data_IF_085957937032
#
_entry.id   IF_085957937032
#
_cell.length_a   1.000
_cell.length_b   1.000
_cell.length_c   1.000
_cell.angle_alpha   90.00
_cell.angle_beta   90.00
_cell.angle_gamma   90.00
#
_symmetry.space_group_name_H-M   'P 1'
#
loop_
_entity.id
_entity.type
_entity.pdbx_description
1 polymer ?
#
# COMPACT_ATOMS: atom_id res chain seq x y z
N UNK A 1 -30.41 61.79 -22.78
CA UNK A 1 -29.39 61.92 -22.23
C UNK A 1 -28.46 60.99 -21.50
N UNK A 2 -27.61 60.46 -21.51
CA UNK A 2 -26.87 59.79 -20.91
C UNK A 2 -25.65 59.56 -20.88
N UNK A 3 -24.45 60.52 -20.03
CA UNK A 3 -23.46 60.45 -20.29
C UNK A 3 -23.09 59.31 -19.05
N UNK A 4 -22.46 58.39 -20.28
CA UNK A 4 -21.75 57.13 -19.99
C UNK A 4 -20.42 57.66 -20.18
N UNK A 5 -19.54 57.93 -18.76
CA UNK A 5 -18.19 58.18 -18.80
C UNK A 5 -17.93 56.84 -18.83
N UNK A 6 -17.27 56.85 -20.09
CA UNK A 6 -16.27 56.07 -21.13
C UNK A 6 -14.67 55.69 -20.65
N UNK A 7 -14.67 54.80 -19.98
CA UNK A 7 -12.94 54.59 -19.97
C UNK A 7 -11.92 55.06 -20.92
N UNK A 8 -10.94 56.08 -20.46
CA UNK A 8 -9.78 55.98 -21.21
C UNK A 8 -9.50 55.51 -22.19
N UNK A 9 -9.75 55.73 -23.74
CA UNK A 9 -8.81 54.86 -24.45
C UNK A 9 -9.83 53.60 -25.22
N UNK A 10 -11.32 53.26 -25.35
CA UNK A 10 -11.84 52.39 -26.16
C UNK A 10 -12.55 53.52 -27.11
N UNK A 11 -12.21 53.56 -28.41
CA UNK A 11 -12.35 53.88 -29.57
C UNK A 11 -13.59 52.69 -29.90
N UNK A 12 -15.09 53.48 -30.29
CA UNK A 12 -15.96 52.52 -30.43
C UNK A 12 -16.77 52.76 -31.90
N UNK A 13 -16.35 52.08 -32.96
CA UNK A 13 -17.00 52.63 -34.09
C UNK A 13 -18.08 51.46 -34.35
N UNK A 14 -18.99 52.32 -34.60
CA UNK A 14 -20.52 52.15 -34.81
C UNK A 14 -20.81 51.63 -36.49
N UNK A 15 -20.99 49.84 -36.06
CA UNK A 15 -21.99 50.04 -37.58
C UNK A 15 -23.37 49.41 -37.34
N UNK A 16 -24.08 49.98 -38.78
CA UNK A 16 -25.39 50.03 -38.60
C UNK A 16 -26.04 48.74 -38.90
N UNK A 17 -26.67 48.11 -38.14
CA UNK A 17 -27.46 46.80 -38.42
C UNK A 17 -28.34 47.04 -39.53
N UNK A 18 -28.09 46.17 -40.35
CA UNK A 18 -29.33 45.76 -41.59
C UNK A 18 -29.19 46.71 -42.70
N UNK A 19 -27.81 47.38 -42.85
CA UNK A 19 -27.59 48.65 -44.24
C UNK A 19 -26.67 46.72 -44.85
N UNK A 20 -27.67 45.94 -45.39
CA UNK A 20 -26.94 44.66 -46.33
C UNK A 20 -26.64 45.54 -47.73
N UNK A 21 -25.54 44.32 -48.44
CA UNK A 21 -25.01 44.75 -49.74
C UNK A 21 -25.93 43.74 -50.36
N UNK A 22 -26.57 44.53 -52.27
CA UNK A 22 -28.03 43.66 -52.49
C UNK A 22 -27.70 42.95 -52.83
N UNK A 23 -26.47 42.16 -52.42
CA UNK A 23 -27.03 39.86 -52.25
C UNK A 23 -26.99 39.47 -51.44
N UNK A 24 -27.04 40.39 -50.23
CA UNK A 24 -27.85 39.65 -49.17
C UNK A 24 -26.50 39.21 -48.04
N UNK A 25 -25.54 39.12 -48.95
CA UNK A 25 -24.43 38.44 -48.09
C UNK A 25 -23.19 38.91 -47.47
N UNK A 26 -23.48 39.95 -47.11
CA UNK A 26 -22.32 41.14 -46.88
C UNK A 26 -22.89 42.23 -45.94
N UNK A 27 -22.44 43.41 -45.73
CA UNK A 27 -22.97 44.92 -45.31
C UNK A 27 -22.34 45.58 -46.23
N UNK A 28 -22.96 46.63 -46.20
CA UNK A 28 -22.99 48.02 -47.63
C UNK A 28 -21.35 48.10 -47.38
N UNK A 29 -21.07 48.74 -48.04
CA UNK A 29 -19.87 49.80 -47.88
C UNK A 29 -19.67 50.90 -47.02
N UNK A 30 -21.27 51.96 -47.27
CA UNK A 30 -21.06 52.82 -46.43
C UNK A 30 -20.92 52.34 -45.34
N UNK A 31 -22.30 51.03 -44.76
CA UNK A 31 -22.02 51.07 -43.46
C UNK A 31 -20.56 50.64 -42.76
N UNK A 32 -20.06 50.01 -43.39
CA UNK A 32 -18.56 49.41 -43.12
C UNK A 32 -17.26 50.69 -43.21
N UNK A 33 -17.85 51.48 -44.18
CA UNK A 33 -16.75 52.96 -44.57
C UNK A 33 -15.90 53.34 -43.01
N UNK A 34 -16.44 53.67 -42.07
CA UNK A 34 -15.04 54.17 -40.95
C UNK A 34 -14.82 53.50 -40.43
N UNK A 35 -14.90 52.19 -40.06
CA UNK A 35 -14.40 50.58 -39.86
C UNK A 35 -12.88 50.79 -40.83
N UNK A 36 -13.40 50.37 -42.87
CA UNK A 36 -12.42 50.30 -43.05
C UNK A 36 -11.81 51.68 -43.34
N UNK A 37 -11.73 52.41 -42.76
CA UNK A 37 -11.04 53.92 -43.25
C UNK A 37 -10.10 54.08 -42.02
N UNK A 38 -10.69 53.58 -40.55
CA UNK A 38 -9.91 53.48 -39.28
C UNK A 38 -8.54 52.41 -39.88
N UNK A 39 -9.01 51.26 -40.05
CA UNK A 39 -7.75 50.07 -40.76
C UNK A 39 -7.08 50.62 -41.90
N UNK A 40 -7.46 51.03 -43.04
CA UNK A 40 -6.55 52.05 -43.60
C UNK A 40 -5.82 52.80 -42.65
N UNK A 41 -6.32 53.66 -42.33
CA UNK A 41 -5.66 55.03 -41.71
C UNK A 41 -4.21 53.95 -40.79
N UNK A 42 -4.61 52.82 -39.72
CA UNK A 42 -3.91 51.69 -39.06
C UNK A 42 -2.50 51.17 -40.30
N UNK A 43 -3.33 50.68 -41.06
CA UNK A 43 -2.07 50.19 -42.20
C UNK A 43 -0.92 50.70 -43.00
N UNK A 44 -1.41 52.47 -42.34
CA UNK A 44 -0.51 53.00 -43.40
C UNK A 44 0.44 53.79 -42.25
N UNK A 45 0.41 53.66 -40.78
CA UNK A 45 1.11 53.91 -39.51
C UNK A 45 1.68 52.95 -39.15
N UNK A 46 3.01 52.67 -39.35
CA UNK A 46 3.92 51.65 -38.67
C UNK A 46 4.14 52.40 -37.10
N UNK A 47 4.13 53.23 -36.80
CA UNK A 47 3.84 53.84 -35.05
C UNK A 47 2.87 53.38 -34.39
N UNK A 48 2.05 53.50 -35.38
CA UNK A 48 0.53 52.81 -34.27
C UNK A 48 0.36 51.54 -34.51
N UNK A 49 0.48 51.12 -35.42
CA UNK A 49 0.35 49.43 -35.68
C UNK A 49 1.32 48.65 -34.56
N UNK A 50 2.61 49.48 -34.19
CA UNK A 50 3.47 48.71 -33.09
C UNK A 50 3.26 49.16 -31.75
N UNK A 51 2.50 50.41 -31.59
CA UNK A 51 1.55 50.62 -30.06
C UNK A 51 0.57 49.47 -30.08
N UNK A 52 -0.16 49.07 -30.89
CA UNK A 52 -1.29 48.23 -31.01
C UNK A 52 -1.03 46.99 -30.48
N UNK A 53 -0.30 46.53 -30.99
CA UNK A 53 0.43 45.03 -30.92
C UNK A 53 1.33 45.15 -29.94
N UNK A 54 1.71 46.12 -29.23
CA UNK A 54 1.92 46.09 -27.77
C UNK A 54 0.90 46.04 -26.48
N UNK A 55 -0.16 46.99 -26.93
CA UNK A 55 -0.81 47.01 -25.98
C UNK A 55 -1.84 45.51 -26.15
N UNK A 56 -1.95 44.81 -27.49
CA UNK A 56 -2.34 43.99 -27.85
C UNK A 56 -1.89 42.43 -26.43
N UNK A 57 -0.65 42.23 -26.61
CA UNK A 57 0.39 41.54 -26.03
C UNK A 57 0.11 41.94 -24.25
N UNK A 58 0.35 42.94 -24.41
CA UNK A 58 -0.04 43.73 -22.86
C UNK A 58 -1.23 42.98 -22.18
N UNK A 59 -2.44 43.47 -23.12
CA UNK A 59 -3.90 42.79 -22.78
C UNK A 59 -4.01 41.56 -22.83
N UNK A 60 -3.37 40.72 -23.31
CA UNK A 60 -3.27 39.22 -23.51
C UNK A 60 -2.05 38.36 -22.53
N UNK A 61 -1.24 39.09 -22.15
CA UNK A 61 -0.35 38.82 -20.93
C UNK A 61 -0.74 39.04 -19.55
N UNK A 62 -1.47 40.56 -19.48
CA UNK A 62 -2.78 40.35 -18.38
C UNK A 62 -3.76 39.33 -18.41
N UNK A 63 -4.61 39.02 -19.42
CA UNK A 63 -4.87 37.93 -19.83
C UNK A 63 -5.38 36.79 -19.05
N UNK A 64 -3.43 36.35 -19.25
CA UNK A 64 -3.18 34.86 -18.51
C UNK A 64 -3.19 35.08 -17.62
N UNK A 65 -3.02 36.05 -16.36
CA UNK A 65 -2.73 35.52 -15.07
C UNK A 65 -3.89 35.30 -13.97
N UNK A 66 -4.94 36.19 -13.84
CA UNK A 66 -6.42 35.24 -13.79
C UNK A 66 -6.25 33.73 -13.89
N UNK A 67 -5.97 33.52 -15.04
CA UNK A 67 -6.34 31.78 -15.77
C UNK A 67 -4.93 30.73 -15.21
N UNK A 68 -4.00 31.31 -14.97
CA UNK A 68 -2.81 31.10 -14.25
C UNK A 68 -2.70 30.85 -12.67
N UNK A 69 -3.78 31.73 -11.86
CA UNK A 69 -4.02 31.64 -10.79
C UNK A 69 -5.09 30.54 -10.43
N UNK A 70 -6.11 30.64 -11.22
CA UNK A 70 -7.18 29.47 -11.61
C UNK A 70 -6.59 28.25 -11.69
N UNK A 71 -5.34 27.49 -11.78
CA UNK A 71 -5.15 26.90 -12.43
C UNK A 71 -4.40 26.60 -11.12
N UNK A 72 -3.52 27.18 -10.47
CA UNK A 72 -2.83 26.96 -9.21
C UNK A 72 -3.64 26.81 -8.45
N UNK A 73 -4.67 27.48 -8.28
CA UNK A 73 -6.04 27.09 -7.23
C UNK A 73 -6.75 25.89 -7.16
N UNK A 74 -6.88 25.34 -8.59
CA UNK A 74 -6.87 24.07 -8.48
C UNK A 74 -6.26 22.79 -8.62
N UNK A 75 -4.71 23.17 -8.42
CA UNK A 75 -3.42 22.72 -8.22
C UNK A 75 -3.81 22.41 -6.83
N UNK A 76 -3.82 23.78 -5.91
CA UNK A 76 -3.67 23.26 -4.66
C UNK A 76 -5.04 22.42 -3.41
N UNK A 77 -6.23 22.42 -4.55
CA UNK A 77 -7.20 21.82 -4.18
C UNK A 77 -7.54 20.45 -4.45
N UNK A 78 -6.67 20.11 -5.31
CA UNK A 78 -5.97 18.49 -5.80
C UNK A 78 -5.27 17.61 -4.78
N UNK A 79 -3.63 18.95 -4.37
CA UNK A 79 -3.38 18.25 -3.78
C UNK A 79 -3.71 18.09 -2.30
N UNK A 80 -5.00 18.60 -1.68
CA UNK A 80 -5.61 18.46 -0.80
C UNK A 80 -6.38 17.19 -0.70
N UNK A 81 -7.17 16.95 -1.82
CA UNK A 81 -7.77 15.96 -2.09
C UNK A 81 -6.90 14.39 -2.27
N UNK A 82 -5.67 14.50 -2.81
CA UNK A 82 -4.97 13.81 -2.82
C UNK A 82 -4.01 13.08 -1.90
N UNK A 83 -4.17 13.90 -0.69
CA UNK A 83 -3.52 13.59 0.72
C UNK A 83 -4.96 13.30 1.42
N UNK A 84 -6.16 13.61 1.57
CA UNK A 84 -6.78 13.14 1.81
C UNK A 84 -7.02 10.97 1.33
N UNK A 85 -7.06 11.25 -0.26
CA UNK A 85 -6.69 9.82 -0.74
C UNK A 85 -6.23 8.80 -0.10
N UNK A 86 -4.82 9.53 0.39
CA UNK A 86 -3.43 8.42 0.42
C UNK A 86 -3.77 8.72 1.99
N UNK A 87 -4.38 9.37 2.98
CA UNK A 87 -4.52 9.27 4.55
C UNK A 87 -5.40 8.33 4.47
N UNK A 88 -6.72 7.81 3.73
CA UNK A 88 -8.12 6.94 4.00
C UNK A 88 -7.26 5.30 3.79
N UNK A 89 -6.15 5.52 2.43
CA UNK A 89 -5.74 4.26 2.62
C UNK A 89 -4.94 3.81 3.81
N UNK A 90 -4.20 4.80 3.97
CA UNK A 90 -3.25 4.53 4.69
C UNK A 90 -3.76 4.23 6.33
N UNK A 91 -5.11 4.91 7.35
CA UNK A 91 -5.87 4.59 7.71
C UNK A 91 -6.33 2.97 7.55
N UNK A 92 -6.84 2.84 6.53
CA UNK A 92 -7.81 1.38 6.84
C UNK A 92 -6.66 0.48 6.60
N UNK A 93 -5.26 0.22 6.22
CA UNK A 93 -4.46 -0.75 5.90
C UNK A 93 -3.84 -0.57 7.18
N UNK A 94 -3.85 0.24 8.18
CA UNK A 94 -3.02 -0.08 9.21
C UNK A 94 -4.21 -0.36 10.79
N UNK A 95 -5.31 -0.47 10.30
CA UNK A 95 -6.58 -0.69 11.05
C UNK A 95 -6.55 -2.06 11.28
N UNK A 96 -6.38 -2.52 9.64
CA UNK A 96 -6.61 -3.88 9.17
C UNK A 96 -5.46 -4.53 9.87
N UNK A 97 -4.01 -3.82 9.88
CA UNK A 97 -2.78 -4.85 10.47
C UNK A 97 -2.78 -5.20 11.82
N UNK A 98 -3.85 -4.46 12.52
CA UNK A 98 -4.08 -4.22 13.78
C UNK A 98 -5.17 -4.84 13.90
N UNK A 99 -5.92 -5.14 13.15
CA UNK A 99 -7.17 -6.37 13.74
C UNK A 99 -6.35 -8.00 13.63
N UNK A 100 -5.53 -7.49 12.25
CA UNK A 100 -4.73 -8.79 12.09
C UNK A 100 -3.55 -9.23 12.84
N UNK A 101 -3.17 -8.45 14.06
CA UNK A 101 -2.64 -8.90 15.20
C UNK A 101 -3.00 -8.87 16.04
N UNK A 102 -4.11 -7.93 16.02
CA UNK A 102 -4.72 -8.32 17.68
C UNK A 102 -5.64 -10.32 17.65
N UNK A 103 -6.46 -10.68 16.31
CA UNK A 103 -6.90 -11.86 15.66
C UNK A 103 -5.71 -13.01 15.98
N UNK A 104 -4.56 -12.54 15.46
CA UNK A 104 -3.62 -13.73 15.65
C UNK A 104 -3.24 -13.85 16.98
N UNK A 105 -2.57 -12.95 18.27
CA UNK A 105 -2.49 -12.45 19.91
C UNK A 105 -3.88 -13.27 20.42
N UNK A 106 -5.15 -13.24 19.67
CA UNK A 106 -6.50 -13.71 20.41
C UNK A 106 -6.59 -15.47 20.13
N UNK A 107 -5.86 -15.47 19.03
CA UNK A 107 -6.15 -17.27 18.81
C UNK A 107 -6.88 -18.08 17.79
N UNK A 108 -7.53 -16.57 16.84
CA UNK A 108 -9.12 -17.19 16.23
C UNK A 108 -8.64 -17.78 15.19
N UNK A 109 -7.87 -18.01 14.51
CA UNK A 109 -7.07 -18.04 13.20
C UNK A 109 -7.01 -19.89 12.78
N UNK A 110 -6.37 -20.74 14.09
CA UNK A 110 -6.25 -21.87 13.71
C UNK A 110 -6.79 -22.94 14.20
N UNK A 111 -8.30 -22.52 15.15
CA UNK A 111 -9.15 -23.32 15.51
C UNK A 111 -10.21 -24.72 14.43
N UNK A 112 -10.54 -24.12 13.46
CA UNK A 112 -11.38 -24.86 12.57
C UNK A 112 -11.01 -25.83 11.51
N UNK A 113 -9.54 -25.49 11.17
CA UNK A 113 -9.09 -26.12 9.91
C UNK A 113 -8.53 -27.13 10.11
N UNK A 114 -7.16 -26.91 11.21
CA UNK A 114 -5.96 -27.82 12.14
C UNK A 114 -6.76 -29.03 12.46
N UNK A 115 -7.40 -28.70 13.33
CA UNK A 115 -8.19 -29.92 14.41
C UNK A 115 -8.77 -31.07 12.99
N UNK A 116 -9.22 -30.34 11.68
CA UNK A 116 -10.10 -31.03 11.10
C UNK A 116 -9.13 -31.97 10.37
N UNK A 117 -7.71 -31.44 9.84
CA UNK A 117 -6.72 -32.19 9.05
C UNK A 117 -6.15 -32.97 9.92
N UNK A 118 -5.94 -32.69 11.45
CA UNK A 118 -5.56 -33.55 12.22
C UNK A 118 -6.25 -35.50 12.82
N UNK A 119 -7.57 -34.63 13.03
CA UNK A 119 -8.65 -36.03 13.20
C UNK A 119 -8.72 -36.61 12.39
N UNK A 120 -7.76 -36.79 10.98
CA UNK A 120 -7.49 -37.87 10.11
C UNK A 120 -6.37 -38.55 9.90
N UNK A 121 -5.56 -37.84 11.17
CA UNK A 121 -4.08 -38.52 11.27
C UNK A 121 -4.15 -39.31 12.10
N UNK A 122 -4.42 -39.08 13.50
CA UNK A 122 -4.16 -40.12 14.91
C UNK A 122 -5.58 -41.36 15.03
N UNK A 123 -5.44 -42.38 14.14
CA UNK A 123 -6.25 -43.72 15.01
C UNK A 123 -5.52 -43.75 16.87
N UNK A 124 -6.23 -43.56 17.82
CA UNK A 124 -5.99 -43.41 19.02
C UNK A 124 -5.29 -44.59 19.46
N UNK A 125 -4.51 -45.63 18.30
CA UNK A 125 -4.39 -46.64 19.31
C UNK A 125 -2.96 -46.79 19.37
N UNK A 126 -1.78 -46.24 18.54
CA UNK A 126 -0.66 -46.29 18.89
C UNK A 126 0.09 -45.52 19.20
N UNK A 127 -0.04 -44.22 19.82
CA UNK A 127 0.33 -43.65 20.83
C UNK A 127 0.79 -44.01 22.49
N UNK A 128 -0.27 -44.97 23.10
CA UNK A 128 -0.03 -45.22 23.92
C UNK A 128 1.09 -46.51 24.40
N UNK A 129 1.84 -47.53 23.08
CA UNK A 129 2.60 -48.24 23.16
C UNK A 129 3.78 -47.72 23.51
N UNK A 130 4.00 -46.53 23.15
CA UNK A 130 5.76 -45.84 22.86
C UNK A 130 6.22 -45.22 24.89
N UNK A 131 5.25 -45.04 25.64
CA UNK A 131 5.28 -44.78 26.27
C UNK A 131 6.00 -45.85 28.09
N UNK A 132 5.67 -46.98 27.59
CA UNK A 132 5.47 -47.91 29.21
C UNK A 132 7.21 -48.55 28.75
N UNK A 133 8.29 -48.05 28.11
CA UNK A 133 9.55 -48.29 28.37
C UNK A 133 10.56 -47.00 28.31
N UNK A 134 11.18 -46.64 29.16
CA UNK A 134 11.86 -46.02 30.29
C UNK A 134 12.95 -45.13 29.43
N UNK A 135 13.42 -44.12 30.21
CA UNK A 135 13.75 -42.68 29.35
C UNK A 135 15.22 -42.60 28.75
N UNK A 136 15.77 -44.17 29.02
CA UNK A 136 17.36 -44.43 28.05
C UNK A 136 17.42 -44.83 27.19
N UNK A 137 16.27 -45.11 26.21
CA UNK A 137 15.57 -45.59 24.58
C UNK A 137 15.45 -44.45 23.70
N UNK A 138 15.13 -43.07 24.00
CA UNK A 138 14.54 -42.43 23.00
C UNK A 138 15.37 -41.84 21.91
N UNK A 139 16.55 -42.23 21.88
CA UNK A 139 17.24 -41.85 20.85
C UNK A 139 17.02 -43.10 19.40
N UNK A 140 17.09 -43.85 20.22
CA UNK A 140 16.20 -44.87 18.76
C UNK A 140 15.06 -44.86 18.19
N UNK A 141 14.00 -44.27 18.94
CA UNK A 141 12.40 -43.73 18.25
C UNK A 141 12.56 -42.69 17.18
N UNK A 142 12.86 -42.35 17.77
CA UNK A 142 13.13 -40.59 16.93
C UNK A 142 13.67 -41.69 15.54
N UNK A 143 14.84 -41.98 16.15
CA UNK A 143 15.45 -42.45 14.54
C UNK A 143 14.86 -43.95 13.48
N UNK A 144 13.97 -44.36 14.35
CA UNK A 144 13.11 -45.48 13.53
C UNK A 144 11.74 -44.33 12.82
N UNK A 145 11.06 -43.56 13.32
CA UNK A 145 10.06 -42.36 12.90
C UNK A 145 10.84 -41.97 11.47
N UNK A 146 12.08 -41.65 11.51
CA UNK A 146 12.47 -41.10 9.85
C UNK A 146 13.30 -41.89 9.28
N UNK A 147 12.83 -42.93 9.55
CA UNK A 147 13.52 -44.31 8.52
C UNK A 147 11.90 -44.48 7.47
N UNK A 148 11.30 -44.24 7.63
CA UNK A 148 9.61 -45.12 6.74
C UNK A 148 8.47 -43.88 6.22
N UNK A 149 8.75 -42.75 6.22
CA UNK A 149 7.99 -42.00 5.66
C UNK A 149 8.11 -41.18 4.70
N UNK A 150 7.33 -41.17 3.80
CA UNK A 150 7.73 -40.65 2.34
C UNK A 150 7.73 -38.97 2.33
N UNK A 151 7.44 -38.40 3.34
CA UNK A 151 7.94 -36.75 3.77
C UNK A 151 7.86 -36.51 5.59
N UNK A 152 9.16 -35.82 5.40
CA UNK A 152 8.91 -35.60 6.98
C UNK A 152 7.60 -35.12 7.54
N UNK A 153 7.47 -35.63 8.55
CA UNK A 153 6.30 -35.26 9.39
C UNK A 153 6.31 -33.31 10.09
N UNK A 154 7.89 -33.21 9.68
CA UNK A 154 7.85 -31.71 10.02
C UNK A 154 7.46 -30.58 9.12
N UNK A 155 7.70 -30.90 7.80
CA UNK A 155 7.47 -30.40 6.24
C UNK A 155 6.46 -30.13 5.71
N UNK A 156 5.50 -31.12 6.62
CA UNK A 156 4.01 -30.70 6.14
C UNK A 156 3.15 -30.02 6.82
N UNK A 157 3.52 -30.04 8.27
CA UNK A 157 3.20 -28.76 9.39
C UNK A 157 3.47 -27.44 8.97
N UNK A 158 4.59 -27.32 8.98
CA UNK A 158 5.36 -26.54 8.13
C UNK A 158 4.48 -25.68 6.95
N UNK A 159 4.10 -26.22 6.04
CA UNK A 159 3.65 -25.89 4.56
C UNK A 159 2.47 -25.52 5.44
N UNK A 160 1.35 -26.08 5.97
CA UNK A 160 -0.23 -26.56 6.45
C UNK A 160 -0.11 -24.82 7.10
N UNK A 161 0.45 -24.63 7.80
CA UNK A 161 0.59 -23.66 8.78
C UNK A 161 1.03 -22.14 7.30
N UNK A 162 1.88 -22.48 6.67
CA UNK A 162 2.18 -21.60 5.88
C UNK A 162 1.22 -21.21 5.21
N UNK A 163 0.24 -21.93 4.39
CA UNK A 163 -0.91 -21.67 3.63
C UNK A 163 -1.92 -21.08 4.51
N UNK A 164 -1.91 -21.49 5.79
CA UNK A 164 -3.08 -21.19 6.16
C UNK A 164 -2.99 -19.43 6.75
N UNK A 165 -1.66 -19.30 7.41
CA UNK A 165 -1.46 -17.67 7.37
C UNK A 165 -1.45 -16.85 6.23
N UNK A 166 -1.22 -17.67 4.91
CA UNK A 166 -1.17 -17.06 3.82
C UNK A 166 -2.97 -16.58 3.22
N UNK A 167 -3.34 -17.32 3.46
CA UNK A 167 -5.00 -17.08 3.33
C UNK A 167 -5.56 -16.18 4.22
N UNK A 168 -5.15 -15.89 5.58
CA UNK A 168 -5.35 -15.21 6.60
C UNK A 168 -4.75 -13.61 6.15
N UNK A 169 -3.54 -13.62 5.79
CA UNK A 169 -3.12 -12.51 5.18
C UNK A 169 -4.29 -11.57 4.02
N UNK A 170 -4.33 -12.83 3.01
CA UNK A 170 -5.14 -12.34 1.77
C UNK A 170 -6.43 -11.96 2.41
N UNK A 171 -6.96 -12.52 3.22
CA UNK A 171 -8.20 -12.00 3.75
C UNK A 171 -8.27 -11.02 4.42
N UNK A 172 -7.58 -10.45 5.18
CA UNK A 172 -7.03 -8.69 5.67
C UNK A 172 -6.16 -7.99 5.01
N UNK A 173 -5.95 -8.05 3.97
CA UNK A 173 -6.11 -7.30 3.02
C UNK A 173 -6.87 -7.00 2.06
N UNK A 174 -7.50 -8.06 1.80
CA UNK A 174 -8.71 -7.61 0.65
C UNK A 174 -9.80 -7.08 1.56
N UNK A 175 -9.97 -7.37 3.06
CA UNK A 175 -10.65 -6.38 3.98
C UNK A 175 -10.18 -4.96 3.71
N UNK A 176 -9.08 -4.66 3.94
CA UNK A 176 -8.58 -3.20 3.97
C UNK A 176 -9.04 -2.77 2.43
N UNK A 177 -8.57 -3.49 1.31
CA UNK A 177 -8.43 -2.98 -0.16
C UNK A 177 -10.12 -2.50 0.01
N UNK A 178 -11.31 -3.25 -0.09
CA UNK A 178 -12.82 -3.13 0.46
C UNK A 178 -13.07 -1.89 0.61
N UNK A 179 -12.56 -1.34 1.78
CA UNK A 179 -12.89 -0.63 3.39
C UNK A 179 -12.53 1.27 2.29
N UNK A 180 -11.04 0.66 1.79
CA UNK A 180 -10.10 2.01 1.00
C UNK A 180 -11.03 2.05 -0.19
N UNK A 181 -11.58 1.17 -0.99
CA UNK A 181 -12.54 1.29 -2.69
C UNK A 181 -13.25 1.90 -2.02
N UNK A 182 -14.34 1.14 -1.26
CA UNK A 182 -15.27 1.80 -0.28
C UNK A 182 -15.57 3.28 0.05
N UNK A 183 -14.65 3.81 0.68
CA UNK A 183 -14.25 4.92 1.20
C UNK A 183 -13.48 5.93 -0.36
N UNK A 184 -12.83 5.46 -1.09
CA UNK A 184 -12.58 6.38 -2.10
C UNK A 184 -13.99 6.58 -3.29
N UNK A 185 -14.57 5.80 -3.11
CA UNK A 185 -16.39 5.54 -3.97
C UNK A 185 -17.13 6.81 -3.66
N UNK A 186 -16.75 7.10 -2.34
CA UNK A 186 -17.55 8.54 -1.94
C UNK A 186 -16.94 9.58 -2.01
N UNK A 187 -15.73 10.15 -2.54
CA UNK A 187 -14.94 10.90 -3.53
C UNK A 187 -14.84 11.22 -4.67
N UNK A 188 -15.11 12.14 -5.45
CA UNK A 188 -15.49 12.36 -7.10
C UNK A 188 -13.73 11.95 -7.22
N UNK A 189 -12.86 12.41 -6.64
CA UNK A 189 -11.76 11.94 -7.73
C UNK A 189 -11.15 10.39 -7.04
N UNK A 190 -11.50 10.16 -6.02
CA UNK A 190 -11.24 8.21 -5.50
C UNK A 190 -12.26 7.64 -6.53
N UNK A 191 -13.33 7.88 -6.29
CA UNK A 191 -14.10 7.25 -7.64
C UNK A 191 -14.14 7.18 -9.14
N UNK A 192 -12.93 8.10 -9.48
CA UNK A 192 -12.95 7.27 -10.79
C UNK A 192 -11.74 6.61 -11.03
N UNK A 193 -11.01 6.40 -10.03
CA UNK A 193 -9.65 5.71 -9.70
C UNK A 193 -9.76 4.12 -9.30
N UNK A 194 -11.02 4.44 -8.75
CA UNK A 194 -11.72 2.97 -8.40
C UNK A 194 -12.63 2.31 -9.38
N UNK A 195 -12.85 3.25 -9.79
CA UNK A 195 -13.73 2.47 -11.56
C UNK A 195 -13.09 2.16 -12.71
N UNK A 196 -11.13 2.62 -12.95
CA UNK A 196 -10.82 2.51 -13.69
C UNK A 196 -10.00 1.19 -13.43
N UNK A 197 -9.76 0.64 -12.43
CA UNK A 197 -8.98 -0.18 -11.13
C UNK A 197 -10.14 -1.72 -10.54
N UNK A 198 -10.46 -2.47 -10.69
CA UNK A 198 -11.67 -3.69 -10.58
C UNK A 198 -10.61 -4.34 -9.65
N UNK A 199 -9.29 -3.94 -9.42
CA UNK A 199 -8.36 -4.74 -8.99
C UNK A 199 -8.16 -4.12 -7.40
N UNK A 200 -9.02 -2.71 -7.03
CA UNK A 200 -8.38 -2.07 -5.88
C UNK A 200 -9.48 -2.60 -4.89
N UNK A 201 -10.73 -3.43 -5.18
CA UNK A 201 -11.82 -4.09 -4.26
C UNK A 201 -11.03 -5.45 -3.47
N UNK A 202 -9.66 -5.68 -3.70
CA UNK A 202 -9.18 -7.22 -3.20
C UNK A 202 -7.86 -6.90 -3.09
N UNK A 203 -7.51 -8.16 -2.46
CA UNK A 203 -5.79 -8.23 -2.50
C UNK A 203 -4.86 -8.51 -3.61
N UNK A 204 -4.02 -8.14 -3.96
CA UNK A 204 -2.66 -8.44 -5.27
C UNK A 204 -3.36 -9.65 -4.70
N UNK A 205 -2.97 -10.36 -6.30
CA UNK A 205 -3.32 -11.47 -6.89
C UNK A 205 -1.99 -12.19 -6.54
N UNK A 206 -0.90 -11.49 -6.66
CA UNK A 206 0.59 -12.32 -6.01
C UNK A 206 0.69 -11.75 -4.36
N UNK A 207 -0.22 -11.58 -3.68
CA UNK A 207 0.14 -11.34 -2.21
C UNK A 207 0.29 -12.57 -1.36
N UNK A 208 -0.49 -13.62 -2.31
CA UNK A 208 -0.41 -14.98 -1.37
C UNK A 208 1.10 -15.50 -1.58
N UNK A 209 1.64 -15.62 -2.77
CA UNK A 209 2.71 -15.95 -2.97
C UNK A 209 4.09 -15.22 -2.33
N UNK A 210 3.59 -14.10 -2.48
CA UNK A 210 4.49 -12.76 -1.66
C UNK A 210 4.90 -13.36 0.09
N UNK A 211 3.41 -13.29 0.50
CA UNK A 211 3.73 -13.95 1.88
C UNK A 211 4.49 -15.35 2.00
N UNK A 212 3.91 -16.31 1.23
CA UNK A 212 4.57 -17.87 1.15
C UNK A 212 6.30 -17.78 1.28
N UNK A 213 6.77 -16.70 0.27
CA UNK A 213 8.54 -16.05 0.09
C UNK A 213 8.68 -15.70 1.28
N UNK A 214 8.01 -15.10 1.99
CA UNK A 214 8.13 -13.96 3.11
C UNK A 214 8.50 -14.93 4.56
N UNK A 215 7.19 -16.20 4.80
CA UNK A 215 7.55 -16.73 5.68
C UNK A 215 8.41 -18.02 5.47
N UNK A 216 8.74 -18.00 4.41
CA UNK A 216 9.91 -18.84 4.07
C UNK A 216 11.37 -18.46 4.60
N UNK A 217 11.88 -16.92 4.28
CA UNK A 217 12.64 -16.22 4.84
C UNK A 217 12.95 -16.18 6.77
N UNK A 218 11.95 -16.05 6.90
CA UNK A 218 11.33 -16.21 8.26
C UNK A 218 11.56 -17.11 9.16
N UNK A 219 11.27 -18.15 8.52
CA UNK A 219 11.61 -19.48 8.89
C UNK A 219 13.24 -20.11 8.62
N UNK A 220 13.97 -19.64 7.90
CA UNK A 220 15.43 -19.24 7.33
C UNK A 220 15.73 -19.00 8.57
N UNK A 221 15.61 -17.48 9.21
CA UNK A 221 16.01 -16.64 10.03
C UNK A 221 16.00 -17.30 11.43
N UNK A 222 14.87 -18.26 11.66
CA UNK A 222 15.03 -18.83 12.89
C UNK A 222 15.74 -20.23 12.93
N UNK A 223 15.76 -20.56 11.92
CA UNK A 223 16.95 -21.84 11.50
C UNK A 223 18.46 -21.33 11.98
N UNK A 224 19.07 -20.10 11.03
CA UNK A 224 20.22 -19.62 11.14
C UNK A 224 20.22 -19.51 13.12
N UNK A 225 18.72 -18.47 13.65
CA UNK A 225 19.09 -18.42 15.21
C UNK A 225 19.43 -19.36 15.85
N UNK A 226 18.90 -20.32 15.95
CA UNK A 226 18.86 -21.74 16.32
C UNK A 226 20.47 -22.33 16.28
N UNK A 227 20.71 -22.13 15.06
CA UNK A 227 22.18 -22.67 14.50
C UNK A 227 23.61 -21.76 15.07
N UNK A 228 23.19 -20.43 15.35
CA UNK A 228 24.24 -19.48 16.40
C UNK A 228 24.13 -19.58 17.47
N UNK A 229 22.98 -20.17 18.64
CA UNK A 229 22.61 -20.47 19.60
C UNK A 229 23.46 -21.70 19.95
N UNK A 230 23.19 -22.63 18.97
CA UNK A 230 23.69 -23.98 19.45
C UNK A 230 25.25 -24.11 19.10
N UNK A 231 25.72 -23.32 18.85
CA UNK A 231 27.28 -23.49 18.38
C UNK A 231 28.20 -23.06 19.16
N UNK A 232 27.66 -22.30 20.38
CA UNK A 232 28.19 -21.66 21.39
C UNK A 232 28.27 -22.94 22.29
N UNK A 233 27.92 -23.95 22.31
CA UNK A 233 28.14 -24.77 23.79
C UNK A 233 28.74 -26.20 22.85
N UNK A 234 29.73 -25.90 23.09
CA UNK A 234 31.47 -27.09 22.55
C UNK A 234 30.84 -28.24 22.42
N UNK A 235 30.15 -29.41 22.41
CA UNK A 235 29.74 -30.73 22.74
C UNK A 235 28.49 -30.80 21.35
N UNK A 236 28.73 -30.45 20.01
CA UNK A 236 27.29 -31.15 19.36
C UNK A 236 27.96 -30.62 17.64
N UNK A 237 29.10 -31.68 17.55
CA UNK A 237 29.79 -31.29 16.81
C UNK A 237 29.56 -32.58 15.91
N UNK A 238 28.64 -33.68 15.76
CA UNK A 238 27.92 -34.62 15.14
C UNK A 238 26.46 -34.82 15.07
N UNK A 239 25.80 -33.70 14.85
CA UNK A 239 24.33 -33.20 15.11
C UNK A 239 23.84 -32.42 14.09
N UNK A 240 24.87 -31.42 13.54
CA UNK A 240 24.26 -29.86 13.69
C UNK A 240 22.66 -29.64 12.77
N UNK A 241 22.73 -30.71 11.49
CA UNK A 241 21.80 -30.36 10.44
C UNK A 241 20.68 -30.78 11.04
N UNK A 242 20.24 -32.05 11.65
CA UNK A 242 19.62 -32.61 12.51
C UNK A 242 18.34 -31.96 13.60
N UNK A 243 19.58 -31.61 14.31
CA UNK A 243 19.09 -30.58 15.36
C UNK A 243 18.72 -29.49 15.30
N UNK A 244 19.41 -28.54 14.10
CA UNK A 244 18.91 -27.02 14.05
C UNK A 244 17.34 -26.95 13.14
N UNK A 245 16.95 -27.42 12.58
CA UNK A 245 15.58 -27.85 12.32
C UNK A 245 14.98 -28.37 12.89
N UNK A 246 14.73 -29.37 13.64
CA UNK A 246 13.64 -29.50 14.89
C UNK A 246 13.70 -28.36 15.66
N UNK A 247 14.50 -27.65 16.58
CA UNK A 247 14.59 -26.60 16.93
C UNK A 247 13.94 -25.49 16.70
N UNK A 248 14.51 -25.17 15.07
CA UNK A 248 13.40 -23.83 14.26
C UNK A 248 12.06 -24.47 14.18
N UNK A 249 11.70 -25.38 14.20
CA UNK A 249 10.38 -25.60 13.93
C UNK A 249 9.61 -26.09 14.99
N UNK A 250 10.12 -26.42 16.24
CA UNK A 250 9.41 -25.81 17.59
C UNK A 250 9.56 -24.17 18.16
N UNK A 251 10.34 -23.21 17.64
CA UNK A 251 10.28 -21.81 17.69
C UNK A 251 9.56 -21.26 17.22
N UNK A 252 8.93 -22.28 15.71
CA UNK A 252 7.92 -21.77 15.37
C UNK A 252 6.25 -22.02 15.81
N UNK A 253 6.49 -23.24 15.99
CA UNK A 253 5.18 -23.75 16.77
C UNK A 253 5.00 -23.04 17.90
N UNK A 254 6.19 -22.68 19.08
CA UNK A 254 5.80 -21.52 20.10
C UNK A 254 5.34 -20.51 19.49
N UNK A 255 6.21 -19.65 18.50
CA UNK A 255 5.51 -18.73 18.15
C UNK A 255 3.92 -18.83 17.63
N UNK A 256 3.65 -19.52 16.42
CA UNK A 256 2.12 -19.98 16.25
C UNK A 256 1.27 -20.21 17.76
N UNK A 257 2.11 -21.05 18.67
CA UNK A 257 1.09 -21.22 19.65
C UNK A 257 0.34 -20.37 20.81
N UNK A 258 1.76 -18.93 20.84
CA UNK A 258 1.59 -17.89 21.28
C UNK A 258 0.56 -17.22 20.74
N UNK A 259 1.13 -16.69 19.31
CA UNK A 259 0.08 -16.15 18.31
C UNK A 259 -1.29 -17.12 18.04
N UNK A 260 -1.65 -17.81 18.76
CA UNK A 260 -2.47 -18.79 18.75
C UNK A 260 -3.39 -19.06 19.58
N UNK A 261 -3.18 -17.98 21.17
CA UNK A 261 -4.15 -18.09 22.16
C UNK A 261 -3.89 -19.37 22.92
N UNK A 262 -3.40 -20.07 22.71
CA UNK A 262 -3.17 -22.02 23.74
C UNK A 262 -2.99 -21.68 25.03
N UNK A 263 -3.79 -20.59 25.98
CA UNK A 263 -3.33 -20.81 26.74
C UNK A 263 -5.21 -21.11 28.39
N UNK A 264 -5.64 -21.39 27.76
CA UNK A 264 -7.15 -21.48 28.24
C UNK A 264 -8.31 -22.27 27.42
N UNK A 265 -8.35 -23.36 28.34
CA UNK A 265 -9.34 -24.52 29.00
C UNK A 265 -9.81 -25.35 28.31
N UNK A 266 -9.66 -25.77 26.98
CA UNK A 266 -9.58 -27.21 26.11
C UNK A 266 -8.75 -27.97 25.72
N UNK A 267 -7.85 -28.43 26.13
CA UNK A 267 -6.51 -28.70 26.18
C UNK A 267 -6.69 -30.44 26.75
N UNK A 268 -7.57 -30.67 25.15
CA UNK A 268 -7.86 -32.41 25.25
C UNK A 268 -6.26 -33.35 24.36
N UNK A 269 -6.08 -33.12 23.59
CA UNK A 269 -5.32 -33.63 22.27
C UNK A 269 -3.93 -33.04 21.71
N UNK A 270 -3.77 -32.08 21.61
CA UNK A 270 -3.19 -31.21 21.24
C UNK A 270 -1.51 -31.07 21.89
N UNK A 271 -1.59 -31.35 23.23
CA UNK A 271 -0.63 -30.94 24.55
C UNK A 271 0.26 -31.71 24.50
N UNK A 272 0.00 -32.69 23.86
CA UNK A 272 1.22 -33.96 23.52
C UNK A 272 2.59 -34.00 23.51
N UNK A 273 2.60 -33.37 22.41
CA UNK A 273 4.05 -32.81 21.74
C UNK A 273 4.32 -31.08 21.86
N UNK A 274 3.68 -30.18 22.20
CA UNK A 274 4.46 -28.77 22.32
C UNK A 274 4.79 -29.16 23.83
N UNK A 275 4.24 -29.67 24.94
CA UNK A 275 4.51 -29.42 25.95
C UNK A 275 5.65 -30.60 26.15
N UNK A 276 5.82 -31.74 25.60
CA UNK A 276 7.30 -32.16 25.96
C UNK A 276 8.28 -31.74 24.99
N UNK A 277 8.57 -30.95 24.51
CA UNK A 277 9.75 -30.53 23.43
C UNK A 277 10.12 -28.73 24.30
N UNK A 278 9.14 -28.52 24.98
CA UNK A 278 10.01 -26.99 25.70
C UNK A 278 10.72 -27.55 27.30
N UNK A 279 10.54 -28.01 27.56
CA UNK A 279 11.80 -29.26 28.44
C UNK A 279 12.90 -29.53 27.55
N UNK A 280 13.22 -30.32 26.55
CA UNK A 280 14.10 -30.42 26.08
C UNK A 280 15.28 -29.35 25.35
N UNK A 281 13.98 -28.40 24.69
CA UNK A 281 15.23 -27.00 24.32
C UNK A 281 15.53 -26.05 25.37
N UNK A 282 14.98 -26.33 26.95
CA UNK A 282 15.32 -25.73 28.08
C UNK A 282 16.44 -26.76 28.53
N UNK A 283 16.29 -27.96 28.31
CA UNK A 283 17.53 -28.57 28.88
C UNK A 283 18.60 -28.53 27.88
N UNK A 284 18.82 -28.38 26.31
CA UNK A 284 19.49 -28.02 25.42
C UNK A 284 20.55 -26.42 25.00
N UNK A 285 19.57 -25.47 25.00
CA UNK A 285 19.69 -23.93 24.90
C UNK A 285 19.71 -23.58 26.27
N UNK A 286 19.21 -23.37 27.01
CA UNK A 286 18.62 -22.77 28.32
C UNK A 286 17.90 -21.54 28.38
N UNK A 287 17.02 -21.54 29.25
CA UNK A 287 15.38 -20.60 29.15
C UNK A 287 15.47 -19.36 28.55
N UNK A 288 16.36 -18.69 29.21
CA UNK A 288 16.56 -17.46 28.79
C UNK A 288 16.93 -16.55 27.36
N UNK A 289 17.50 -18.11 26.63
CA UNK A 289 17.90 -17.86 25.16
C UNK A 289 16.71 -18.37 24.00
N UNK A 290 15.76 -19.51 24.75
CA UNK A 290 14.57 -20.06 24.27
C UNK A 290 13.34 -18.88 24.37
N UNK A 291 13.13 -17.90 24.73
CA UNK A 291 12.80 -17.07 25.46
C UNK A 291 13.12 -15.81 24.15
N UNK A 292 14.51 -15.56 24.33
CA UNK A 292 15.09 -14.06 23.50
C UNK A 292 14.86 -14.89 21.94
N UNK A 293 15.16 -16.20 21.52
CA UNK A 293 14.82 -16.44 20.00
C UNK A 293 13.07 -16.51 19.97
N UNK A 294 12.08 -16.75 20.31
CA UNK A 294 10.90 -16.97 20.10
C UNK A 294 10.22 -14.89 20.51
N UNK A 295 11.15 -14.22 20.96
CA UNK A 295 10.56 -12.87 21.04
C UNK A 295 11.54 -12.33 19.34
N UNK A 296 12.51 -12.38 19.32
CA UNK A 296 12.92 -12.26 17.83
C UNK A 296 12.26 -12.80 16.52
N UNK A 297 12.11 -13.88 16.47
CA UNK A 297 10.99 -14.90 15.44
C UNK A 297 9.88 -13.73 15.91
N UNK A 298 9.22 -13.51 16.58
CA UNK A 298 7.89 -12.70 16.95
C UNK A 298 7.80 -11.43 16.23
N UNK A 299 9.27 -10.32 16.36
CA UNK A 299 9.18 -9.21 16.16
C UNK A 299 9.08 -9.50 14.30
N UNK A 300 10.33 -10.70 13.65
CA UNK A 300 10.79 -10.54 12.37
C UNK A 300 9.30 -10.94 12.04
N UNK A 301 8.13 -11.97 11.96
CA UNK A 301 6.91 -11.88 11.80
C UNK A 301 5.86 -10.66 11.50
N UNK A 302 6.12 -9.91 12.65
CA UNK A 302 5.59 -8.50 12.87
C UNK A 302 5.77 -7.79 11.66
N UNK A 303 6.90 -7.80 11.43
CA UNK A 303 8.15 -6.64 10.13
C UNK A 303 7.42 -7.57 9.06
N UNK A 304 7.37 -8.69 8.74
CA UNK A 304 7.08 -9.32 7.82
C UNK A 304 5.58 -8.57 7.14
N UNK A 305 4.39 -8.86 8.57
CA UNK A 305 3.13 -8.80 7.89
C UNK A 305 2.89 -7.44 7.75
N UNK A 306 3.77 -6.02 8.77
CA UNK A 306 3.62 -4.80 7.92
C UNK A 306 4.41 -4.39 6.65
N UNK A 307 5.46 -5.08 6.30
CA UNK A 307 5.94 -5.05 4.72
C UNK A 307 4.87 -5.55 3.56
N UNK A 308 4.08 -6.37 4.37
CA UNK A 308 2.97 -7.35 3.37
C UNK A 308 1.81 -5.73 2.73
N UNK A 309 1.46 -5.74 4.14
CA UNK A 309 0.06 -5.03 4.36
C UNK A 309 0.61 -3.10 3.38
N UNK A 310 2.05 -2.74 3.60
CA UNK A 310 2.43 -1.54 3.27
C UNK A 310 2.26 -1.22 1.85
N UNK A 311 2.56 -2.96 1.46
CA UNK A 311 2.87 -2.74 0.26
C UNK A 311 1.61 -2.65 -0.65
N UNK A 312 0.38 -3.74 0.06
CA UNK A 312 -0.66 -3.30 -0.73
C UNK A 312 -1.31 -1.95 -0.51
N UNK A 313 -1.18 -1.56 0.64
CA UNK A 313 -1.24 -0.02 0.55
C UNK A 313 -0.88 1.61 -0.36
N UNK A 314 0.55 0.75 -0.61
CA UNK A 314 1.32 1.37 -1.71
C UNK A 314 0.59 0.94 -3.35
N UNK A 315 0.01 0.59 -3.64
CA UNK A 315 -0.64 0.08 -4.92
C UNK A 315 -1.82 1.52 -4.92
N UNK A 316 -2.77 1.71 -3.93
CA UNK A 316 -3.45 2.87 -3.90
C UNK A 316 -2.76 3.94 -3.82
N UNK A 317 -1.20 4.64 -3.00
CA UNK A 317 -0.46 5.35 -3.19
C UNK A 317 -0.29 5.69 -4.30
N UNK A 318 -0.16 4.57 -5.59
CA UNK A 318 0.52 5.09 -6.99
C UNK A 318 0.11 5.22 -7.62
N UNK A 319 -1.36 5.53 -7.41
CA UNK A 319 -2.74 6.37 -8.52
C UNK A 319 -2.34 7.42 -8.39
N UNK A 320 -2.47 8.18 -6.90
CA UNK A 320 -2.97 9.67 -6.65
C UNK A 320 -1.64 10.44 -6.71
N UNK A 321 -1.67 11.55 -7.65
CA UNK A 321 -0.29 12.39 -7.35
C UNK A 321 0.31 12.69 -6.23
N UNK A 322 1.41 13.25 -6.00
CA UNK A 322 1.92 13.93 -5.18
C UNK A 322 1.57 14.69 -4.74
N UNK A 323 0.58 15.22 -3.73
CA UNK A 323 0.05 16.56 -3.32
C UNK A 323 1.49 17.64 -3.07
N UNK A 324 2.48 17.22 -2.57
CA UNK A 324 4.01 18.39 -2.98
C UNK A 324 4.04 18.58 -4.07
N UNK A 325 3.92 17.48 -4.89
CA UNK A 325 4.62 18.15 -6.45
C UNK A 325 2.69 19.14 -7.16
N UNK A 326 1.94 18.44 -6.70
CA UNK A 326 1.02 19.82 -7.24
C UNK A 326 1.09 21.23 -6.63
N UNK A 327 1.38 20.98 -5.07
CA UNK A 327 1.64 22.29 -4.28
C UNK A 327 2.66 23.51 -5.07
N UNK A 328 4.24 22.62 -5.14
CA UNK A 328 5.52 23.10 -6.36
C UNK A 328 5.01 23.81 -7.13
N UNK A 329 4.32 22.76 -8.12
CA UNK A 329 3.72 23.31 -9.27
C UNK A 329 3.27 24.73 -9.17
N UNK A 330 1.94 24.89 -8.70
CA UNK A 330 1.11 26.02 -8.33
C UNK A 330 2.11 26.94 -7.97
N UNK A 331 3.08 26.72 -6.57
CA UNK A 331 4.06 27.71 -6.31
C UNK A 331 4.78 28.29 -7.65
N UNK A 332 5.20 27.52 -9.16
CA UNK A 332 6.35 27.36 -9.75
C UNK A 332 5.02 28.57 -10.84
N UNK A 333 4.22 28.06 -11.06
CA UNK A 333 2.85 28.82 -11.95
C UNK A 333 2.77 29.88 -11.39
N UNK A 334 2.65 31.11 -10.13
CA UNK A 334 2.11 31.67 -9.52
C UNK A 334 3.52 32.74 -9.51
N UNK A 335 4.83 31.95 -9.61
CA UNK A 335 6.22 32.51 -9.18
C UNK A 335 6.51 33.16 -11.14
N UNK A 336 6.08 32.48 -12.00
CA UNK A 336 6.12 32.71 -13.25
C UNK A 336 5.00 34.07 -14.03
N UNK A 337 4.30 34.11 -13.40
CA UNK A 337 3.18 35.27 -13.16
C UNK A 337 3.90 36.39 -13.00
N UNK A 338 4.72 36.43 -11.82
CA UNK A 338 4.91 37.70 -10.87
C UNK A 338 6.15 37.74 -11.76
N UNK A 339 7.30 36.76 -12.20
CA UNK A 339 8.08 37.34 -12.96
C UNK A 339 7.79 38.30 -14.33
N UNK A 340 6.90 37.69 -14.94
CA UNK A 340 6.20 38.19 -16.31
C UNK A 340 5.39 39.51 -15.67
N UNK A 341 5.63 39.64 -14.56
CA UNK A 341 4.21 41.28 -14.20
C UNK A 341 5.37 42.27 -13.62
N UNK A 342 6.28 41.65 -13.40
CA UNK A 342 7.69 43.07 -13.22
C UNK A 342 8.27 43.13 -14.22
N UNK A 343 8.16 44.58 -14.37
CA UNK A 343 8.41 45.50 -15.29
C UNK A 343 9.73 45.12 -15.55
N UNK A 344 10.45 45.26 -16.88
CA UNK A 344 11.80 45.01 -17.41
C UNK A 344 12.49 46.06 -17.14
N UNK A 345 13.05 46.17 -16.09
CA UNK A 345 13.66 47.30 -15.39
C UNK A 345 14.61 47.87 -16.59
N UNK A 346 14.92 48.94 -16.70
CA UNK A 346 15.67 49.14 -17.42
C UNK A 346 16.76 50.11 -16.74
#
# INVERSE_FOLDING_TARGET
GSLAVRPAGLEVIGVAEGALHPDGTALSRDAVKALMGRLESLAADAGARRSLAEQALAGAVAGLTPLVHMVADDLEHQAIDADALRRVAATDHAEELRLMRERLRRGNVLREEVIRQWHSFVGADQITRAFSSGIGRVRGALAAIFRGSPEAPVAAVQKGATDDLSTFVVAHASDAARRTASHWSADPLGARLVANDAGLWTASADLGEATRAALTVWMGAIASDVAVTGADKRGVARGVSLGVNAGAVTVMLTVFAHTGGLTGAEVGIAAGTAFLNQKLLNALFGEAAVLEMISRARDRLDQTLESLMERERERFDRLVPSGEELRALAGDLRGAMEASSRPHGG
#
